data_IF_460106507572
#
_entry.id   IF_460106507572
#
_cell.length_a   1.000
_cell.length_b   1.000
_cell.length_c   1.000
_cell.angle_alpha   90.00
_cell.angle_beta   90.00
_cell.angle_gamma   90.00
#
_symmetry.space_group_name_H-M   'P 1'
#
loop_
_entity.id
_entity.type
_entity.pdbx_description
1 polymer ?
#
# COMPACT_ATOMS: atom_id res chain seq x y z
N UNK A 1 -42.49 0.02 6.85
CA UNK A 1 -42.27 -0.08 5.88
C UNK A 1 -40.76 -0.91 5.57
N UNK A 2 -40.50 -1.67 6.34
CA UNK A 2 -39.21 -2.67 6.12
C UNK A 2 -40.00 -3.90 5.54
N UNK A 3 -39.52 -4.13 3.93
CA UNK A 3 -39.44 -5.22 2.90
C UNK A 3 -39.48 -4.68 2.13
N UNK A 4 -38.50 -5.73 1.07
CA UNK A 4 -37.81 -5.05 -0.18
C UNK A 4 -36.04 -4.61 -0.06
N UNK A 5 -35.50 -5.69 0.19
CA UNK A 5 -34.04 -4.91 0.01
C UNK A 5 -32.90 -6.20 -0.42
N UNK A 6 -33.85 -7.57 -0.57
CA UNK A 6 -33.68 -9.53 -0.94
C UNK A 6 -33.26 -9.21 -2.11
N UNK A 7 -33.79 -8.69 -3.01
CA UNK A 7 -33.56 -8.71 -4.44
C UNK A 7 -32.52 -8.08 -5.43
N UNK A 8 -31.36 -8.40 -5.31
CA UNK A 8 -30.87 -7.36 -6.57
C UNK A 8 -31.50 -7.17 -7.54
N UNK A 9 -31.37 -5.82 -8.24
CA UNK A 9 -32.13 -5.85 -9.48
C UNK A 9 -31.73 -6.12 -10.88
N UNK A 10 -29.86 -6.34 -10.47
CA UNK A 10 -29.07 -6.79 -11.67
C UNK A 10 -28.84 -8.21 -11.55
N UNK A 11 -28.96 -9.01 -13.08
CA UNK A 11 -28.67 -10.56 -13.29
C UNK A 11 -26.94 -10.86 -12.99
N UNK A 12 -26.37 -10.07 -12.59
CA UNK A 12 -24.79 -9.78 -12.74
C UNK A 12 -24.04 -9.73 -11.50
N UNK A 13 -23.22 -10.58 -11.45
CA UNK A 13 -22.25 -10.36 -9.36
C UNK A 13 -21.00 -9.72 -9.88
N UNK A 14 -21.25 -8.37 -10.12
CA UNK A 14 -19.82 -7.22 -10.55
C UNK A 14 -19.38 -6.90 -9.32
N UNK A 15 -17.94 -6.84 -8.96
CA UNK A 15 -17.29 -6.06 -8.02
C UNK A 15 -16.20 -4.98 -8.57
N UNK A 16 -15.93 -3.90 -8.20
CA UNK A 16 -15.01 -3.28 -8.35
C UNK A 16 -13.63 -3.79 -7.60
N UNK A 17 -12.16 -3.66 -8.56
CA UNK A 17 -11.13 -3.37 -8.30
C UNK A 17 -10.62 -1.72 -7.57
N UNK A 18 -11.52 -1.80 -6.41
CA UNK A 18 -11.01 -0.25 -5.80
C UNK A 18 -10.55 -0.39 -4.71
N UNK A 19 -9.26 0.66 -4.35
CA UNK A 19 -8.90 1.23 -2.97
C UNK A 19 -9.35 1.97 -2.22
N UNK A 20 -10.08 1.94 -1.22
CA UNK A 20 -10.52 2.20 -0.55
C UNK A 20 -9.48 3.53 0.87
N UNK A 21 -9.23 4.28 0.74
CA UNK A 21 -8.67 4.92 1.83
C UNK A 21 -9.10 5.14 3.23
N UNK A 22 -8.38 4.76 4.08
CA UNK A 22 -8.77 4.69 5.47
C UNK A 22 -10.27 5.89 5.72
N UNK A 23 -11.27 4.98 6.32
CA UNK A 23 -12.60 5.78 6.39
C UNK A 23 -13.16 6.36 5.10
N UNK A 24 -12.81 6.05 3.93
CA UNK A 24 -13.50 6.36 2.42
C UNK A 24 -14.36 5.30 1.95
N UNK A 25 -15.50 5.81 2.02
CA UNK A 25 -17.28 4.54 1.42
C UNK A 25 -16.65 4.69 0.28
N UNK A 26 -17.66 3.44 -0.31
CA UNK A 26 -17.66 2.62 -1.73
C UNK A 26 -18.96 3.93 -1.87
N UNK A 27 -18.90 4.83 -2.85
CA UNK A 27 -20.09 5.11 -3.60
C UNK A 27 -21.38 4.12 -3.73
N UNK A 28 -22.41 4.63 -3.15
CA UNK A 28 -23.54 3.90 -2.77
C UNK A 28 -24.46 3.56 -3.87
N UNK A 29 -24.42 4.44 -4.92
CA UNK A 29 -24.76 4.59 -6.03
C UNK A 29 -24.42 3.72 -7.54
N UNK A 30 -23.42 2.98 -7.20
CA UNK A 30 -22.38 2.10 -7.29
C UNK A 30 -22.88 0.92 -7.74
N UNK A 31 -23.35 0.62 -9.16
CA UNK A 31 -24.28 -0.76 -9.90
C UNK A 31 -23.26 -2.04 -9.20
N UNK A 32 -22.51 -2.00 -8.06
CA UNK A 32 -21.88 -3.29 -8.04
C UNK A 32 -22.45 -4.20 -6.60
N UNK A 33 -21.85 -5.17 -6.29
CA UNK A 33 -22.12 -5.64 -5.06
C UNK A 33 -20.86 -5.35 -4.29
N UNK A 34 -19.74 -4.59 -4.40
CA UNK A 34 -18.83 -4.18 -3.54
C UNK A 34 -17.86 -3.92 -3.85
N UNK A 35 -16.15 -4.49 -3.17
CA UNK A 35 -14.87 -4.02 -3.69
C UNK A 35 -14.40 -5.13 -3.80
N UNK A 36 -12.83 -6.00 -4.41
CA UNK A 36 -12.09 -7.02 -4.70
C UNK A 36 -11.88 -6.93 -2.88
N UNK A 37 -12.46 -6.39 -1.99
CA UNK A 37 -12.05 -7.24 -0.29
C UNK A 37 -10.12 -6.05 0.25
N UNK A 38 -9.98 -5.44 -0.33
CA UNK A 38 -8.57 -4.75 0.41
C UNK A 38 -8.98 -3.79 1.24
N UNK A 39 -10.19 -3.41 1.51
CA UNK A 39 -10.39 -2.49 2.88
C UNK A 39 -10.65 -4.42 4.10
N UNK A 40 -11.21 -5.14 3.91
CA UNK A 40 -10.77 -6.50 4.90
C UNK A 40 -9.61 -6.78 4.87
N UNK A 41 -9.11 -6.96 4.20
CA UNK A 41 -7.50 -7.02 4.34
C UNK A 41 -6.83 -6.52 5.14
N UNK A 42 -6.66 -4.94 5.51
CA UNK A 42 -6.13 -4.20 6.11
C UNK A 42 -6.53 -3.91 7.25
N UNK A 43 -7.90 -4.07 7.35
CA UNK A 43 -8.78 -4.55 8.67
C UNK A 43 -8.27 -5.27 9.42
N UNK A 44 -8.40 -6.71 9.01
CA UNK A 44 -7.94 -7.68 9.64
C UNK A 44 -6.59 -7.47 9.93
N UNK A 45 -5.85 -7.18 9.10
CA UNK A 45 -4.18 -7.46 9.58
C UNK A 45 -3.99 -5.82 10.63
N UNK A 46 -4.80 -4.55 10.59
CA UNK A 46 -4.59 -3.60 11.34
C UNK A 46 -5.48 -4.50 12.98
N UNK A 47 -5.90 -5.28 13.36
CA UNK A 47 -6.23 -6.10 14.50
C UNK A 47 -5.04 -7.19 14.86
N UNK A 48 -4.73 -7.91 14.05
CA UNK A 48 -3.18 -8.23 14.27
C UNK A 48 -2.26 -7.43 15.04
N UNK A 49 -1.94 -6.86 15.15
CA UNK A 49 -0.75 -5.26 15.52
C UNK A 49 -1.24 -5.34 17.13
N UNK A 50 -0.49 -5.41 17.87
CA UNK A 50 -0.48 -5.03 19.63
C UNK A 50 0.07 -3.82 19.19
N UNK A 51 -0.90 -2.62 19.06
CA UNK A 51 -0.76 -0.98 19.16
C UNK A 51 -0.26 -0.56 20.94
N UNK A 52 -0.03 -1.31 21.63
CA UNK A 52 0.42 -1.01 22.50
C UNK A 52 1.93 -0.68 22.44
N UNK A 53 2.72 -1.53 21.60
CA UNK A 53 4.11 -1.89 21.36
C UNK A 53 4.41 -0.52 20.09
N UNK A 54 3.31 0.86 19.57
CA UNK A 54 3.73 1.35 18.60
C UNK A 54 5.25 2.63 19.30
N UNK A 55 5.08 2.65 20.38
CA UNK A 55 6.07 3.80 20.74
C UNK A 55 7.56 2.93 20.64
N UNK A 56 8.05 1.96 21.05
CA UNK A 56 8.96 0.77 21.05
C UNK A 56 9.65 0.40 19.73
N UNK A 57 8.21 0.12 19.01
CA UNK A 57 8.80 0.12 17.13
C UNK A 57 9.33 1.13 16.75
N UNK A 58 8.67 2.36 17.08
CA UNK A 58 8.88 3.54 16.65
C UNK A 58 10.31 4.25 17.15
N UNK A 59 11.04 4.04 18.34
CA UNK A 59 12.03 4.16 18.78
C UNK A 59 13.21 3.47 17.92
N UNK A 60 12.76 1.55 17.88
CA UNK A 60 13.72 0.76 17.13
C UNK A 60 13.94 1.16 15.50
N UNK A 61 12.81 1.47 14.80
CA UNK A 61 13.05 2.09 13.27
C UNK A 61 13.61 3.18 13.59
N UNK A 62 13.71 4.13 14.44
CA UNK A 62 14.52 5.35 13.93
C UNK A 62 16.26 5.09 14.78
N UNK A 63 16.13 4.48 15.58
CA UNK A 63 17.53 4.21 16.09
C UNK A 63 18.52 3.26 15.17
N UNK A 64 17.64 2.36 14.47
CA UNK A 64 18.16 1.78 13.69
C UNK A 64 18.38 2.17 12.11
N UNK A 65 17.71 2.70 11.34
CA UNK A 65 16.94 3.09 10.51
C UNK A 65 17.42 4.26 10.44
N UNK A 66 17.22 5.37 11.08
CA UNK A 66 18.06 6.90 10.93
C UNK A 66 16.35 7.76 11.31
N UNK A 67 16.58 9.21 11.28
CA UNK A 67 15.44 9.64 11.19
C UNK A 67 15.03 9.56 9.87
N UNK A 68 13.21 9.33 9.74
CA UNK A 68 12.46 9.38 8.79
C UNK A 68 11.92 11.09 8.26
N UNK A 69 11.38 11.10 7.33
CA UNK A 69 10.19 12.05 7.74
C UNK A 69 8.60 11.52 7.71
N UNK A 70 8.08 12.47 8.20
CA UNK A 70 6.40 11.83 8.30
C UNK A 70 5.99 11.46 7.71
N UNK A 71 5.05 10.01 7.42
CA UNK A 71 4.84 9.24 6.59
C UNK A 71 3.63 10.41 5.54
N UNK A 72 3.23 11.29 6.51
CA UNK A 72 2.54 12.32 5.27
C UNK A 72 3.64 13.17 4.62
N UNK A 73 4.86 13.54 5.04
CA UNK A 73 6.02 14.16 4.09
C UNK A 73 6.41 13.36 3.03
N UNK A 74 6.43 11.90 3.37
CA UNK A 74 6.80 10.94 2.57
C UNK A 74 5.77 11.11 1.03
N UNK A 75 4.80 10.84 1.60
CA UNK A 75 3.65 10.45 0.51
C UNK A 75 3.70 11.93 -0.36
N UNK A 76 3.33 12.49 0.25
CA UNK A 76 3.78 13.96 -0.42
C UNK A 76 4.93 14.59 -1.38
N UNK A 77 5.96 13.93 -1.12
CA UNK A 77 7.25 13.78 -1.86
C UNK A 77 7.13 13.23 -2.96
N UNK A 78 6.96 11.95 -2.33
CA UNK A 78 6.58 10.72 -3.52
C UNK A 78 5.53 10.63 -4.77
N UNK A 79 4.57 11.27 -4.04
CA UNK A 79 3.41 11.63 -5.27
C UNK A 79 4.07 12.73 -6.50
N UNK A 80 4.94 13.77 -6.23
CA UNK A 80 5.07 14.79 -6.81
C UNK A 80 6.53 14.24 -7.56
N UNK A 81 7.26 13.11 -6.65
CA UNK A 81 8.80 12.49 -7.84
C UNK A 81 7.25 12.18 -8.87
N UNK A 82 6.75 11.02 -8.53
CA UNK A 82 6.01 10.21 -9.80
C UNK A 82 5.38 11.15 -10.53
N UNK A 83 5.10 12.59 -10.34
CA UNK A 83 4.56 13.43 -11.34
C UNK A 83 5.68 14.02 -12.19
N UNK A 84 6.74 14.36 -11.61
CA UNK A 84 7.83 14.73 -12.38
C UNK A 84 8.53 13.68 -13.18
N UNK A 85 8.22 12.70 -13.32
CA UNK A 85 9.01 11.74 -13.79
C UNK A 85 8.56 10.63 -14.25
N UNK A 86 7.65 10.21 -13.58
CA UNK A 86 6.59 9.00 -14.45
C UNK A 86 5.05 9.11 -15.36
N UNK A 87 4.85 10.44 -14.80
CA UNK A 87 3.62 11.18 -15.61
C UNK A 87 3.32 12.53 -15.90
N UNK A 88 4.97 12.64 -16.08
CA UNK A 88 4.95 14.77 -16.42
C UNK A 88 4.18 14.87 -18.05
N UNK A 89 3.83 13.67 -19.05
CA UNK A 89 3.02 14.77 -19.74
C UNK A 89 1.71 14.15 -19.27
N UNK A 90 0.86 13.51 -18.66
CA UNK A 90 -0.05 13.69 -18.31
C UNK A 90 -0.30 14.74 -17.87
N UNK A 91 0.63 14.87 -16.54
CA UNK A 91 0.08 16.68 -15.68
C UNK A 91 0.45 17.89 -16.68
N UNK A 92 1.53 17.45 -17.33
CA UNK A 92 1.67 18.88 -18.91
C UNK A 92 0.39 19.14 -19.57
N UNK A 93 -0.41 18.07 -20.37
CA UNK A 93 -1.74 17.91 -20.98
C UNK A 93 -2.92 17.98 -19.93
N UNK A 94 -2.37 18.15 -18.29
CA UNK A 94 -3.90 18.77 -17.56
C UNK A 94 -3.11 20.06 -17.05
N UNK A 95 -2.07 20.61 -17.20
CA UNK A 95 -1.97 22.08 -17.01
C UNK A 95 -2.12 22.74 -18.22
N UNK A 96 -2.14 22.36 -19.23
CA UNK A 96 -2.56 22.88 -20.41
C UNK A 96 -3.94 23.23 -20.96
N UNK A 97 -4.59 22.00 -20.37
CA UNK A 97 -6.07 22.59 -20.10
C UNK A 97 -6.32 23.56 -19.34
N UNK A 98 -6.57 23.81 -18.36
CA UNK A 98 -6.10 24.31 -17.01
C UNK A 98 -5.88 26.26 -17.49
N UNK A 99 -4.79 26.26 -18.07
CA UNK A 99 -4.07 27.22 -18.66
C UNK A 99 -4.88 27.74 -19.96
N UNK A 100 -5.30 27.26 -20.65
CA UNK A 100 -6.62 27.41 -21.53
C UNK A 100 -7.91 27.78 -21.26
N UNK A 101 -8.32 27.55 -19.72
CA UNK A 101 -9.32 27.44 -19.24
C UNK A 101 -9.09 28.76 -18.63
N UNK A 102 -7.74 28.85 -17.68
CA UNK A 102 -7.64 30.18 -17.48
C UNK A 102 -7.97 31.74 -18.43
N UNK A 103 -7.25 31.42 -19.28
CA UNK A 103 -7.23 32.31 -20.39
C UNK A 103 -8.52 33.22 -20.95
N UNK A 104 -9.50 32.18 -21.08
CA UNK A 104 -11.51 32.30 -21.05
C UNK A 104 -11.89 33.16 -20.13
N UNK A 105 -11.40 33.21 -19.13
CA UNK A 105 -11.67 34.69 -17.69
C UNK A 105 -10.81 35.55 -17.41
N UNK A 106 -11.37 37.06 -17.28
CA UNK A 106 -10.75 38.10 -17.28
C UNK A 106 -10.15 38.18 -15.61
N UNK A 107 -10.48 37.22 -14.63
CA UNK A 107 -10.47 37.05 -13.53
C UNK A 107 -8.90 35.56 -13.14
N UNK A 108 -8.82 35.03 -14.12
CA UNK A 108 -7.87 33.93 -13.56
C UNK A 108 -6.52 34.22 -15.06
N UNK A 109 -6.66 34.94 -16.26
CA UNK A 109 -5.95 34.60 -17.20
C UNK A 109 -4.52 35.42 -16.88
N UNK A 110 -4.32 35.93 -15.76
CA UNK A 110 -2.59 36.11 -15.45
C UNK A 110 -2.46 35.18 -14.76
N UNK A 111 -2.69 34.10 -14.39
CA UNK A 111 -1.89 32.91 -13.70
C UNK A 111 -0.91 32.33 -15.66
N UNK A 112 -0.05 32.43 -14.76
CA UNK A 112 1.54 31.56 -15.94
C UNK A 112 0.73 29.97 -15.70
N UNK A 113 1.11 29.40 -16.98
CA UNK A 113 1.18 27.69 -16.85
C UNK A 113 2.01 27.17 -15.74
N UNK A 114 3.18 28.08 -15.66
CA UNK A 114 4.24 27.58 -14.93
C UNK A 114 3.60 27.25 -13.20
N UNK A 115 2.85 28.52 -13.07
CA UNK A 115 2.47 28.52 -11.65
C UNK A 115 1.08 27.86 -11.82
N UNK A 116 0.08 27.36 -12.76
CA UNK A 116 -0.80 26.46 -12.69
C UNK A 116 -0.34 25.09 -12.79
N UNK A 117 1.00 24.91 -12.80
CA UNK A 117 1.58 23.49 -13.43
C UNK A 117 1.96 22.79 -11.85
N UNK A 118 2.35 24.02 -11.43
CA UNK A 118 3.08 23.82 -9.49
C UNK A 118 1.81 23.63 -9.04
N UNK A 119 1.09 24.28 -8.86
CA UNK A 119 -0.23 24.16 -8.20
C UNK A 119 -1.45 23.30 -8.38
N UNK A 120 -1.54 22.68 -9.24
CA UNK A 120 -2.19 21.00 -10.12
C UNK A 120 -1.24 20.29 -9.22
N UNK A 121 0.25 19.97 -9.05
CA UNK A 121 1.08 19.09 -8.87
C UNK A 121 0.92 19.18 -7.32
N UNK A 122 0.76 20.05 -6.51
CA UNK A 122 0.50 20.66 -5.23
C UNK A 122 -0.83 20.16 -4.33
N UNK A 123 -1.95 20.28 -5.19
CA UNK A 123 -2.88 19.78 -5.32
C UNK A 123 -3.21 18.22 -5.18
N UNK A 124 -2.87 17.32 -6.43
CA UNK A 124 -3.15 16.11 -6.46
C UNK A 124 -2.36 15.61 -5.78
N UNK A 125 -0.89 16.16 -5.39
CA UNK A 125 -0.06 15.60 -4.16
C UNK A 125 -0.93 15.55 -2.94
N UNK A 126 -2.03 16.83 -2.17
CA UNK A 126 -2.71 16.50 -1.29
C UNK A 126 -4.09 15.78 -1.12
N UNK A 127 -3.89 15.32 -2.69
CA UNK A 127 -5.15 14.35 -2.56
C UNK A 127 -5.35 13.16 -1.32
N UNK A 128 -6.15 13.23 -0.53
CA UNK A 128 -6.39 11.98 0.62
C UNK A 128 -6.76 10.61 0.40
N UNK A 129 -7.67 10.73 -0.84
CA UNK A 129 -8.31 9.73 -2.14
C UNK A 129 -7.16 8.97 -2.94
N UNK A 130 -7.91 8.05 -3.76
CA UNK A 130 -7.59 7.67 -5.19
C UNK A 130 -7.81 8.89 -5.83
N UNK A 131 -8.98 8.97 -6.25
CA UNK A 131 -9.61 10.08 -6.85
C UNK A 131 -10.95 10.37 -6.47
N UNK A 132 -11.60 11.47 -6.53
CA UNK A 132 -13.27 11.73 -6.95
C UNK A 132 -14.19 11.62 -8.25
N UNK A 133 -14.92 11.26 -8.15
CA UNK A 133 -16.29 11.12 -9.07
C UNK A 133 -17.14 11.78 -9.46
N UNK A 134 -16.87 13.25 -9.97
CA UNK A 134 -17.67 14.67 -10.30
C UNK A 134 -17.89 14.32 -11.69
N UNK A 135 -18.73 14.25 -12.42
CA UNK A 135 -19.01 14.32 -14.35
C UNK A 135 -20.01 15.13 -14.75
N UNK A 136 -20.50 14.93 -16.23
CA UNK A 136 -21.12 15.67 -16.66
C UNK A 136 -22.73 15.51 -16.15
N UNK A 137 -22.77 15.00 -15.23
CA UNK A 137 -24.39 15.68 -14.52
C UNK A 137 -24.50 16.67 -13.43
N UNK A 138 -22.79 17.36 -13.43
CA UNK A 138 -22.95 18.68 -12.44
C UNK A 138 -22.91 18.05 -10.78
N UNK A 139 -23.08 16.42 -10.51
CA UNK A 139 -23.28 16.43 -9.16
C UNK A 139 -21.97 16.78 -8.17
N UNK A 140 -21.94 16.94 -7.06
CA UNK A 140 -20.24 16.92 -6.25
C UNK A 140 -21.20 16.25 -5.03
N UNK A 141 -20.46 15.20 -5.29
CA UNK A 141 -20.70 14.40 -3.15
C UNK A 141 -20.40 15.24 -2.27
N UNK A 142 -21.00 15.16 -1.17
CA UNK A 142 -19.62 15.60 -0.07
C UNK A 142 -18.86 15.06 0.47
N UNK A 143 -18.63 14.09 0.13
CA UNK A 143 -17.33 13.05 -0.28
C UNK A 143 -16.32 13.71 -0.87
N UNK A 144 -16.42 14.32 -2.42
CA UNK A 144 -15.78 14.35 -3.12
C UNK A 144 -15.61 15.86 -2.96
N UNK A 145 -16.14 16.47 -2.56
CA UNK A 145 -16.10 18.01 -1.51
C UNK A 145 -14.88 18.25 -0.60
N UNK A 146 -15.31 17.57 0.18
CA UNK A 146 -14.26 17.03 1.48
C UNK A 146 -13.08 16.82 0.84
N UNK A 147 -13.06 15.77 -0.13
CA UNK A 147 -11.53 15.35 -0.75
C UNK A 147 -10.80 16.06 -1.26
N UNK A 148 -11.19 17.32 -2.16
CA UNK A 148 -10.56 18.65 -3.46
C UNK A 148 -10.76 19.63 -1.80
N UNK A 149 -11.47 19.79 -0.87
CA UNK A 149 -11.05 21.20 0.00
C UNK A 149 -9.40 20.76 1.13
N UNK A 150 -9.63 19.20 1.44
CA UNK A 150 -8.39 18.81 2.08
C UNK A 150 -7.31 19.25 1.09
N UNK A 151 -7.17 18.58 0.41
CA UNK A 151 -6.22 18.15 -0.81
C UNK A 151 -5.96 19.53 -1.04
N UNK A 152 -6.71 20.63 -1.00
CA UNK A 152 -6.28 22.40 -1.94
C UNK A 152 -5.77 23.01 -0.36
N UNK A 153 -6.43 22.73 0.97
CA UNK A 153 -5.55 23.07 1.91
C UNK A 153 -4.65 23.08 2.41
N UNK A 154 -4.60 21.50 2.41
CA UNK A 154 -3.08 20.91 2.43
C UNK A 154 -1.92 21.73 1.20
N UNK A 155 -1.95 21.55 -0.27
CA UNK A 155 -1.43 22.37 -0.40
C UNK A 155 -1.36 24.00 -0.44
N UNK A 156 -2.44 24.65 -0.06
CA UNK A 156 -2.09 25.60 0.53
C UNK A 156 -0.85 26.02 1.53
N UNK A 157 -1.20 25.55 2.83
CA UNK A 157 -0.21 25.21 3.86
C UNK A 157 1.21 24.59 3.81
N UNK A 158 1.15 23.76 3.10
CA UNK A 158 2.76 23.75 1.91
C UNK A 158 3.23 25.00 1.60
N UNK A 159 2.45 25.64 0.54
CA UNK A 159 3.22 26.67 -0.06
C UNK A 159 2.53 28.19 0.42
N UNK A 160 3.36 28.16 0.95
CA UNK A 160 3.02 29.75 1.83
C UNK A 160 3.42 30.97 1.32
N UNK A 161 4.37 30.62 -0.02
CA UNK A 161 4.83 31.51 -0.98
C UNK A 161 4.06 31.59 -2.23
N UNK A 162 3.35 31.14 -2.41
CA UNK A 162 1.98 31.28 -3.73
C UNK A 162 1.15 31.36 -3.63
N UNK A 163 0.49 32.25 -4.21
CA UNK A 163 -0.67 33.08 -4.08
C UNK A 163 -1.63 32.16 -3.88
N UNK A 164 -2.75 32.30 -2.83
CA UNK A 164 -3.76 31.33 -2.91
C UNK A 164 -5.01 31.76 -3.96
N UNK A 165 -4.86 32.33 -4.50
CA UNK A 165 -6.14 32.44 -5.20
C UNK A 165 -6.13 31.25 -6.53
N UNK A 166 -4.59 31.06 -6.75
CA UNK A 166 -4.90 30.11 -7.70
C UNK A 166 -5.37 28.65 -7.17
N UNK A 167 -4.87 28.31 -5.96
CA UNK A 167 -5.09 27.36 -5.72
C UNK A 167 -6.79 27.43 -5.25
N UNK A 168 -7.69 28.55 -4.98
CA UNK A 168 -9.00 29.30 -5.29
C UNK A 168 -9.64 28.67 -6.57
N UNK A 169 -8.68 29.23 -7.23
CA UNK A 169 -8.94 28.43 -8.87
C UNK A 169 -9.49 27.36 -9.04
N UNK A 170 -8.69 26.59 -8.58
CA UNK A 170 -8.37 25.10 -8.79
C UNK A 170 -9.82 24.56 -8.25
N UNK A 171 -9.88 25.15 -6.66
CA UNK A 171 -10.71 24.38 -5.52
C UNK A 171 -12.32 24.74 -6.73
N UNK A 172 -12.37 25.61 -7.33
CA UNK A 172 -13.73 26.19 -7.70
C UNK A 172 -14.12 25.36 -8.68
N UNK A 173 -13.09 25.23 -9.49
CA UNK A 173 -13.28 24.43 -11.26
C UNK A 173 -13.27 22.94 -10.95
N UNK A 174 -12.34 22.06 -10.10
CA UNK A 174 -12.75 20.86 -9.63
C UNK A 174 -13.63 20.57 -8.74
N UNK A 175 -14.87 21.98 -8.24
CA UNK A 175 -16.08 21.67 -7.62
C UNK A 175 -17.13 22.14 -8.42
N UNK A 176 -16.33 22.42 -10.23
CA UNK A 176 -17.66 23.00 -10.88
C UNK A 176 -18.55 24.83 -10.13
N UNK A 177 -17.58 25.23 -9.43
CA UNK A 177 -18.28 26.30 -8.79
C UNK A 177 -18.51 27.66 -9.25
N UNK A 178 -17.30 27.71 -10.34
CA UNK A 178 -16.72 28.58 -11.24
C UNK A 178 -17.31 28.43 -12.77
N UNK A 179 -18.50 27.40 -13.13
CA UNK A 179 -19.14 27.19 -14.04
C UNK A 179 -19.73 28.43 -14.77
N UNK A 180 -20.45 29.09 -14.09
CA UNK A 180 -21.03 30.41 -14.37
C UNK A 180 -20.11 31.54 -14.92
N UNK A 181 -19.10 31.52 -14.60
CA UNK A 181 -18.14 32.18 -15.13
C UNK A 181 -17.38 32.07 -16.36
N UNK A 182 -17.74 30.88 -16.84
CA UNK A 182 -17.69 30.51 -18.59
C UNK A 182 -18.65 30.22 -19.40
N UNK A 183 -18.53 30.73 -20.52
CA UNK A 183 -19.35 30.30 -21.67
C UNK A 183 -20.00 29.69 -22.17
N UNK A 184 -21.06 28.98 -22.45
CA UNK A 184 -21.93 28.09 -22.31
C UNK A 184 -21.08 26.57 -23.39
N UNK A 185 -20.20 27.63 -24.36
CA UNK A 185 -19.41 26.13 -25.17
C UNK A 185 -17.87 25.90 -24.51
N UNK A 186 -17.68 27.05 -23.35
CA UNK A 186 -16.73 26.24 -22.65
C UNK A 186 -16.53 25.53 -21.21
N UNK A 187 -18.16 25.24 -20.84
CA UNK A 187 -18.16 24.50 -19.81
C UNK A 187 -17.92 22.91 -19.93
N UNK A 188 -18.40 22.75 -20.99
CA UNK A 188 -17.84 20.88 -21.14
C UNK A 188 -16.75 20.69 -21.16
N UNK A 189 -15.37 21.65 -21.62
CA UNK A 189 -14.07 21.51 -21.34
C UNK A 189 -13.79 21.66 -20.05
N UNK A 190 -14.16 23.08 -19.05
CA UNK A 190 -14.02 22.94 -17.35
C UNK A 190 -14.43 21.22 -16.87
N UNK A 191 -15.87 20.31 -17.89
CA UNK A 191 -15.84 18.92 -17.04
C UNK A 191 -14.91 18.36 -17.40
N UNK A 192 -14.45 18.25 -18.71
CA UNK A 192 -13.28 17.21 -19.41
C UNK A 192 -12.22 17.70 -18.51
N UNK A 193 -11.50 18.86 -17.79
CA UNK A 193 -10.65 19.39 -17.13
C UNK A 193 -10.78 18.17 -15.49
N UNK A 194 -11.69 18.24 -15.08
CA UNK A 194 -12.04 18.04 -13.64
C UNK A 194 -12.06 16.10 -13.88
N UNK A 195 -13.06 15.40 -15.40
CA UNK A 195 -12.35 14.65 -15.50
C UNK A 195 -11.72 14.12 -15.46
N UNK A 196 -10.13 14.18 -16.11
CA UNK A 196 -9.08 14.05 -16.00
C UNK A 196 -7.80 14.49 -15.24
N UNK A 197 -8.24 15.42 -14.17
CA UNK A 197 -7.71 15.48 -13.33
C UNK A 197 -7.61 14.06 -12.13
N UNK A 198 -8.94 13.33 -12.42
CA UNK A 198 -9.76 12.54 -11.53
C UNK A 198 -9.05 11.19 -12.05
N UNK A 199 -8.84 10.78 -13.40
CA UNK A 199 -7.81 9.87 -14.11
C UNK A 199 -7.02 10.00 -13.93
N UNK A 200 -5.61 10.88 -13.33
CA UNK A 200 -4.39 11.30 -13.38
C UNK A 200 -4.23 11.22 -11.57
N UNK A 201 -5.27 11.52 -10.96
CA UNK A 201 -5.06 11.37 -9.22
C UNK A 201 -4.53 10.00 -8.65
N UNK A 202 -5.80 8.79 -9.59
CA UNK A 202 -5.32 7.85 -8.88
C UNK A 202 -3.70 6.94 -9.06
N UNK A 203 -3.87 6.93 -10.24
CA UNK A 203 -1.85 6.44 -11.29
C UNK A 203 -0.97 7.46 -10.05
N UNK A 204 -1.08 8.36 -9.83
CA UNK A 204 -0.35 8.96 -8.59
C UNK A 204 -0.39 8.76 -7.36
N UNK A 205 -1.48 8.40 -6.74
CA UNK A 205 -1.68 7.80 -5.32
C UNK A 205 -1.17 5.97 -6.00
N UNK A 206 -1.49 5.44 -6.41
CA UNK A 206 -1.02 3.83 -6.34
C UNK A 206 0.50 4.08 -6.74
N UNK A 207 1.17 4.86 -7.77
CA UNK A 207 2.87 4.55 -7.96
C UNK A 207 3.45 5.43 -6.76
N UNK A 208 2.92 7.09 -6.16
CA UNK A 208 3.81 7.23 -5.00
C UNK A 208 3.80 6.82 -3.83
N UNK A 209 2.47 5.96 -3.37
CA UNK A 209 2.23 5.34 -1.99
C UNK A 209 2.90 4.09 -2.31
N UNK A 210 2.09 2.98 -3.23
CA UNK A 210 2.42 1.65 -2.77
C UNK A 210 3.17 0.94 -3.51
N UNK A 211 3.89 1.90 -4.71
CA UNK A 211 5.18 1.25 -5.36
C UNK A 211 6.62 1.91 -5.02
N UNK A 212 6.19 3.48 -4.06
CA UNK A 212 6.94 4.05 -3.22
C UNK A 212 7.14 4.29 -1.93
N UNK A 213 6.25 4.77 -1.67
CA UNK A 213 6.42 5.18 -0.02
C UNK A 213 6.63 3.91 0.57
N UNK A 214 5.16 2.81 0.52
CA UNK A 214 5.34 1.41 1.85
C UNK A 214 6.83 1.18 1.10
N UNK A 215 8.18 0.94 0.48
CA UNK A 215 9.37 0.67 0.16
C UNK A 215 10.19 1.56 0.90
N UNK A 216 9.58 2.77 1.43
CA UNK A 216 10.81 3.54 2.27
C UNK A 216 10.18 3.62 3.92
N UNK A 217 9.20 3.46 4.28
CA UNK A 217 8.14 3.30 5.67
C UNK A 217 8.39 2.10 5.87
N UNK A 218 9.46 1.79 6.38
CA UNK A 218 9.56 0.23 6.50
C UNK A 218 9.43 -0.08 8.36
N UNK A 219 8.68 0.95 8.88
CA UNK A 219 8.66 0.51 10.31
C UNK A 219 8.12 -0.74 10.83
N UNK A 220 6.78 -1.60 10.26
CA UNK A 220 6.46 -2.45 10.45
C UNK A 220 5.98 -2.53 9.28
N UNK A 221 6.10 -3.41 8.28
CA UNK A 221 6.40 -3.73 6.76
C UNK A 221 4.60 -4.46 6.79
N UNK A 222 4.08 -5.53 7.44
CA UNK A 222 2.85 -6.10 7.77
C UNK A 222 1.83 -4.97 7.18
N UNK A 223 2.50 -3.36 7.90
CA UNK A 223 1.23 -2.43 7.19
C UNK A 223 1.22 -1.94 6.13
N UNK A 224 2.40 -2.47 5.14
CA UNK A 224 2.70 -2.17 3.76
C UNK A 224 2.19 -2.87 2.80
N UNK A 225 1.05 -2.82 3.05
CA UNK A 225 0.05 -3.23 1.70
C UNK A 225 -1.17 -2.60 0.70
N UNK A 226 -1.35 -2.77 -0.22
CA UNK A 226 -2.53 -2.06 -0.95
C UNK A 226 -3.40 -2.07 -0.21
N UNK A 227 -4.03 -0.74 -0.17
CA UNK A 227 -4.95 0.37 0.77
C UNK A 227 -4.42 0.14 2.11
N UNK A 228 -3.50 0.13 2.76
CA UNK A 228 -2.65 0.22 3.98
C UNK A 228 -2.89 1.59 3.89
N UNK A 229 -2.68 1.90 4.91
CA UNK A 229 -2.02 3.31 6.02
C UNK A 229 -0.88 3.27 7.34
N UNK A 230 0.03 2.72 6.62
CA UNK A 230 1.10 2.45 7.92
C UNK A 230 1.55 3.22 8.45
N UNK A 231 0.96 5.14 9.02
CA UNK A 231 1.10 5.79 10.26
C UNK A 231 -0.26 5.20 11.05
N UNK A 232 -1.49 4.10 10.74
CA UNK A 232 -1.83 3.65 11.71
C UNK A 232 -1.65 2.37 12.23
N UNK A 233 -1.39 2.18 13.55
CA UNK A 233 -0.79 1.23 14.42
C UNK A 233 -1.53 0.58 15.09
N UNK A 234 -2.14 -0.53 14.01
CA UNK A 234 -2.97 -1.39 14.74
C UNK A 234 -4.86 -1.16 14.55
N UNK A 235 -5.48 -1.34 15.16
CA UNK A 235 -7.03 -1.11 15.63
C UNK A 235 -7.43 -1.78 16.50
N UNK A 236 -8.32 -1.75 17.00
CA UNK A 236 -9.47 -2.57 18.05
C UNK A 236 -10.83 -3.23 17.69
N UNK A 237 -10.34 -4.82 18.03
CA UNK A 237 -11.20 -5.69 17.87
C UNK A 237 -12.57 -4.86 17.47
N UNK A 238 -13.43 -3.29 18.11
CA UNK A 238 -14.42 -2.95 18.19
C UNK A 238 -14.74 -2.20 16.89
N UNK A 239 -13.42 -1.62 16.36
CA UNK A 239 -13.00 -1.08 14.83
C UNK A 239 -13.55 -2.60 13.82
N UNK A 240 -13.08 -3.54 13.98
CA UNK A 240 -13.12 -4.59 13.29
C UNK A 240 -14.75 -4.61 13.31
N UNK A 241 -15.59 -5.13 14.22
CA UNK A 241 -16.57 -5.18 14.36
C UNK A 241 -17.92 -4.16 13.72
N UNK A 242 -17.34 -2.56 14.06
CA UNK A 242 -18.09 -2.06 13.49
C UNK A 242 -18.21 -1.87 11.75
N UNK A 243 -16.49 -1.86 10.99
CA UNK A 243 -17.05 -2.36 9.94
C UNK A 243 -17.46 -3.55 9.14
N UNK A 244 -17.85 -4.59 9.91
CA UNK A 244 -18.63 -5.58 10.09
C UNK A 244 -19.80 -4.95 9.57
N UNK A 245 -20.89 -4.81 10.75
CA UNK A 245 -22.11 -4.36 10.63
C UNK A 245 -21.78 -3.25 9.43
N UNK A 246 -21.44 -2.29 9.00
CA UNK A 246 -21.25 -1.31 8.09
C UNK A 246 -21.28 -2.08 7.01
N UNK A 247 -20.54 -3.37 6.41
CA UNK A 247 -20.47 -4.38 5.19
C UNK A 247 -22.21 -4.66 5.07
N UNK A 248 -22.55 -5.68 6.44
CA UNK A 248 -23.33 -6.20 6.48
C UNK A 248 -24.92 -5.58 6.07
N UNK A 249 -24.78 -3.72 6.51
CA UNK A 249 -26.04 -2.99 6.15
C UNK A 249 -25.74 -2.53 4.70
N UNK A 250 -25.01 -2.17 3.86
CA UNK A 250 -24.30 -1.67 2.73
C UNK A 250 -23.86 -2.42 1.48
N UNK A 251 -23.08 -3.08 1.92
CA UNK A 251 -22.32 -4.06 0.86
C UNK A 251 -22.19 -5.96 1.45
N UNK A 252 -23.03 -5.85 1.70
CA UNK A 252 -23.33 -7.84 2.35
C UNK A 252 -22.42 -8.71 1.46
N UNK A 253 -22.08 -8.43 0.21
CA UNK A 253 -21.79 -8.91 -0.81
C UNK A 253 -20.57 -8.36 -1.64
N UNK A 254 -19.54 -7.43 -0.96
CA UNK A 254 -18.47 -7.33 -1.04
C UNK A 254 -17.32 -8.52 -0.71
N UNK A 255 -16.85 -9.07 -1.59
CA UNK A 255 -15.49 -9.64 -1.15
C UNK A 255 -14.69 -9.48 0.34
N UNK A 256 -14.32 -10.48 0.78
CA UNK A 256 -13.58 -10.42 1.94
C UNK A 256 -12.05 -11.53 1.54
N UNK A 257 -11.06 -10.30 1.35
CA UNK A 257 -9.56 -11.12 0.65
C UNK A 257 -8.64 -11.18 1.93
N UNK A 258 -8.07 -11.77 1.72
CA UNK A 258 -6.66 -11.71 2.54
C UNK A 258 -5.50 -11.83 1.92
N UNK A 259 -5.05 -12.43 0.35
CA UNK A 259 -3.92 -12.42 -0.55
C UNK A 259 -4.96 -11.98 -1.79
N UNK A 260 -3.91 -11.16 -2.27
CA UNK A 260 -4.23 -11.17 -3.80
C UNK A 260 -3.47 -11.63 -4.84
N UNK A 261 -2.72 -11.80 -5.88
CA UNK A 261 -2.21 -11.44 -6.78
C UNK A 261 -1.07 -9.95 -6.96
N UNK A 262 -1.70 -9.19 -6.46
CA UNK A 262 -1.40 -7.87 -6.47
C UNK A 262 -0.75 -7.36 -5.15
N UNK A 263 -1.17 -8.49 -3.68
CA UNK A 263 -0.50 -7.71 -2.50
C UNK A 263 0.89 -7.74 -2.79
N UNK A 264 1.64 -6.88 -1.77
CA UNK A 264 2.60 -6.72 -1.51
C UNK A 264 3.45 -8.16 -0.95
N UNK A 265 2.80 -8.61 0.11
CA UNK A 265 3.37 -9.85 1.03
C UNK A 265 1.99 -10.68 1.17
N UNK A 266 2.08 -11.98 1.25
CA UNK A 266 1.23 -12.96 1.04
C UNK A 266 0.48 -12.55 2.61
N UNK A 267 -0.53 -13.27 2.99
CA UNK A 267 -1.39 -13.26 3.97
C UNK A 267 -0.45 -14.00 5.47
N UNK A 268 0.22 -14.78 4.97
CA UNK A 268 0.57 -15.60 6.06
C UNK A 268 2.22 -14.84 6.55
N UNK A 269 2.52 -14.17 5.70
CA UNK A 269 4.05 -13.61 5.64
C UNK A 269 3.40 -12.29 6.74
N UNK A 270 2.39 -11.25 6.57
CA UNK A 270 1.78 -10.46 7.45
C UNK A 270 1.26 -11.02 8.46
N UNK A 271 0.37 -12.05 8.44
CA UNK A 271 0.48 -12.64 9.99
C UNK A 271 1.59 -13.13 10.96
N UNK A 272 2.89 -13.36 10.25
CA UNK A 272 4.22 -13.64 10.82
C UNK A 272 5.02 -11.92 11.11
N UNK A 273 5.20 -11.07 10.52
CA UNK A 273 5.58 -10.03 10.68
C UNK A 273 4.65 -9.36 11.69
N UNK A 274 3.22 -9.44 11.67
CA UNK A 274 2.75 -8.85 13.05
C UNK A 274 3.28 -9.31 14.14
N UNK A 275 3.63 -10.39 14.44
CA UNK A 275 4.39 -10.95 16.07
C UNK A 275 5.46 -10.08 16.13
N UNK A 276 6.37 -9.30 15.40
CA UNK A 276 6.74 -8.42 16.15
C UNK A 276 6.33 -7.30 16.87
N UNK A 277 5.43 -7.26 16.61
CA UNK A 277 5.00 -5.57 17.64
C UNK A 277 4.14 -6.30 18.44
N UNK A 278 4.18 -7.71 19.20
CA UNK A 278 4.00 -8.04 20.82
C UNK A 278 5.29 -8.42 21.41
N UNK A 279 6.52 -8.34 20.42
CA UNK A 279 7.57 -8.86 21.15
C UNK A 279 8.78 -7.69 20.42
N UNK A 280 8.47 -6.47 20.79
CA UNK A 280 9.69 -5.29 20.53
C UNK A 280 10.88 -5.28 20.90
N UNK A 281 11.05 -5.43 22.31
CA UNK A 281 12.45 -5.22 22.35
C UNK A 281 13.48 -6.58 22.48
N UNK A 282 12.51 -7.74 22.19
CA UNK A 282 13.57 -8.70 21.54
C UNK A 282 13.23 -8.86 19.87
N UNK A 283 12.84 -8.12 19.03
CA UNK A 283 12.95 -7.86 17.45
C UNK A 283 14.02 -6.99 17.64
N UNK A 284 14.46 -6.18 18.70
CA UNK A 284 15.68 -4.68 18.62
C UNK A 284 16.51 -5.69 19.28
N UNK A 285 16.96 -6.69 19.59
CA UNK A 285 18.07 -7.42 19.93
C UNK A 285 18.38 -8.13 18.69
N UNK A 286 17.52 -8.66 18.21
CA UNK A 286 17.70 -9.48 17.25
C UNK A 286 18.56 -8.83 15.81
N UNK A 287 17.20 -7.53 15.85
CA UNK A 287 18.11 -6.41 14.31
C UNK A 287 19.29 -5.84 14.78
N UNK A 288 19.57 -5.59 16.32
CA UNK A 288 21.21 -4.71 16.72
C UNK A 288 22.44 -6.33 16.24
N UNK A 289 22.26 -7.01 16.94
CA UNK A 289 22.42 -8.64 16.61
C UNK A 289 23.13 -8.73 15.08
N UNK A 290 22.54 -9.03 14.13
CA UNK A 290 22.41 -9.09 12.91
C UNK A 290 22.97 -8.41 12.31
N UNK A 291 22.53 -7.32 12.36
CA UNK A 291 23.59 -6.24 11.51
C UNK A 291 25.06 -5.77 12.01
N UNK A 292 25.41 -6.73 13.58
CA UNK A 292 27.00 -6.83 13.98
C UNK A 292 27.36 -7.70 13.34
N UNK A 293 26.61 -9.40 13.44
CA UNK A 293 26.90 -10.55 12.64
C UNK A 293 27.43 -9.91 10.88
N UNK A 294 26.66 -9.53 10.73
CA UNK A 294 26.60 -9.34 9.13
C UNK A 294 27.48 -7.66 8.84
N UNK A 295 28.03 -7.03 9.14
CA UNK A 295 28.47 -5.79 9.24
C UNK A 295 29.73 -5.99 7.98
N UNK A 296 30.67 -7.16 8.16
CA UNK A 296 31.75 -6.94 7.01
C UNK A 296 31.27 -7.35 5.88
N UNK A 297 30.00 -7.84 5.73
CA UNK A 297 29.84 -8.24 4.29
C UNK A 297 28.94 -6.51 3.38
N UNK A 298 28.17 -6.08 4.20
CA UNK A 298 28.12 -4.58 3.95
C UNK A 298 29.53 -4.05 3.14
N UNK A 299 29.30 -3.17 2.01
CA UNK A 299 30.06 -2.60 1.43
C UNK A 299 29.92 -1.17 1.10
N UNK A 300 31.12 -0.08 1.41
CA UNK A 300 31.30 0.98 0.50
C UNK A 300 31.10 1.38 -0.74
N UNK A 301 30.56 1.81 -0.99
CA UNK A 301 30.03 2.93 -2.58
C UNK A 301 30.46 4.13 -2.59
N UNK A 302 30.78 4.60 -3.63
CA UNK A 302 30.30 6.49 -3.85
C UNK A 302 28.53 6.41 -3.24
N UNK A 303 28.26 7.52 -2.26
CA UNK A 303 27.02 7.19 -1.39
C UNK A 303 27.22 6.94 -0.54
N UNK A 304 27.50 6.06 -0.27
CA UNK A 304 27.72 5.56 1.25
C UNK A 304 28.01 4.00 1.14
N UNK A 305 27.27 3.56 2.48
CA UNK A 305 27.42 1.85 2.78
C UNK A 305 26.04 1.33 2.21
N UNK A 306 26.10 0.23 1.40
CA UNK A 306 25.32 -0.60 1.02
C UNK A 306 25.18 -2.18 1.39
N UNK A 307 24.03 -2.60 1.61
CA UNK A 307 22.50 -1.70 2.01
C UNK A 307 22.49 -0.51 2.92
N UNK A 308 21.44 0.36 2.59
CA UNK A 308 21.19 1.13 3.04
C UNK A 308 20.85 0.15 4.90
N UNK A 309 20.58 1.50 6.25
CA UNK A 309 20.19 0.73 7.27
C UNK A 309 18.64 0.31 7.49
N UNK A 310 17.55 1.28 5.96
CA UNK A 310 16.64 1.04 6.16
C UNK A 310 16.10 -0.33 5.23
N UNK A 311 16.99 -0.16 3.93
CA UNK A 311 16.82 -1.91 3.17
C UNK A 311 17.29 -2.89 4.34
N UNK A 312 18.64 -2.79 5.43
CA UNK A 312 18.57 -4.10 5.77
C UNK A 312 17.79 -4.01 6.51
N UNK A 313 16.85 -3.29 7.28
CA UNK A 313 15.85 -3.71 8.37
C UNK A 313 14.79 -4.13 7.49
N UNK A 314 14.56 -3.27 6.19
CA UNK A 314 12.99 -4.39 5.39
C UNK A 314 13.64 -5.98 5.18
N UNK A 315 14.48 -6.17 4.87
CA UNK A 315 15.62 -7.57 4.20
C UNK A 315 15.13 -8.08 5.72
N UNK A 316 15.70 -7.85 7.38
CA UNK A 316 15.36 -8.39 8.42
C UNK A 316 13.96 -9.15 8.66
N UNK A 317 12.74 -8.07 8.42
CA UNK A 317 11.10 -8.33 8.76
C UNK A 317 11.07 -9.54 7.49
N UNK A 318 11.76 -9.37 6.37
CA UNK A 318 11.32 -10.05 4.98
C UNK A 318 11.61 -11.22 5.36
N UNK A 319 13.03 -11.56 6.11
CA UNK A 319 13.46 -12.68 6.47
C UNK A 319 12.76 -13.16 7.11
N UNK A 320 12.34 -12.49 8.28
CA UNK A 320 11.45 -13.14 8.94
C UNK A 320 10.08 -13.65 8.94
N UNK A 321 9.66 -13.35 7.90
CA UNK A 321 7.80 -12.75 7.72
C UNK A 321 8.10 -14.29 6.55
N UNK A 322 9.29 -14.80 5.66
CA UNK A 322 9.28 -15.84 4.82
C UNK A 322 10.16 -16.58 5.28
N UNK A 323 10.95 -17.04 6.69
CA UNK A 323 11.90 -18.40 6.36
C UNK A 323 10.90 -19.52 6.91
N UNK A 324 11.23 -20.58 5.83
CA UNK A 324 10.72 -22.04 6.39
C UNK A 324 11.57 -22.78 6.56
N UNK A 325 12.99 -23.25 6.02
CA UNK A 325 13.91 -23.83 6.68
C UNK A 325 14.90 -23.98 5.96
N UNK A 326 16.11 -24.10 6.61
CA UNK A 326 17.70 -24.53 6.30
C UNK A 326 17.68 -25.04 4.96
N UNK A 327 16.56 -26.40 4.79
CA UNK A 327 16.83 -27.42 3.77
C UNK A 327 16.63 -27.15 2.06
N UNK A 328 16.29 -25.66 2.14
CA UNK A 328 15.67 -25.06 0.45
C UNK A 328 16.27 -23.47 0.51
N UNK A 329 17.69 -23.32 1.08
CA UNK A 329 18.05 -21.74 1.25
C UNK A 329 18.76 -21.58 -0.26
N UNK A 330 19.06 -22.46 -0.91
CA UNK A 330 19.61 -21.70 -2.40
C UNK A 330 17.86 -21.12 -3.00
N UNK A 331 16.71 -21.92 -3.11
CA UNK A 331 15.57 -21.44 -3.35
C UNK A 331 15.40 -20.21 -3.01
N UNK A 332 15.47 -19.71 -1.48
CA UNK A 332 15.10 -19.17 -0.84
C UNK A 332 16.24 -17.55 -1.13
N UNK A 333 17.24 -17.92 -0.62
CA UNK A 333 18.01 -16.91 -1.91
C UNK A 333 17.91 -16.40 -2.89
N UNK A 334 17.57 -16.91 -3.39
CA UNK A 334 17.25 -16.69 -4.82
C UNK A 334 15.80 -15.60 -5.07
N UNK A 335 14.99 -16.06 -4.23
CA UNK A 335 13.94 -15.77 -4.07
C UNK A 335 13.69 -14.20 -3.22
N UNK A 336 14.40 -14.02 -1.98
CA UNK A 336 14.85 -12.78 -1.38
C UNK A 336 15.88 -11.89 -2.21
N UNK A 337 16.78 -12.47 -2.74
CA UNK A 337 17.52 -11.70 -3.85
C UNK A 337 17.26 -10.54 -4.79
N UNK A 338 15.78 -11.39 -5.35
CA UNK A 338 15.02 -10.90 -6.62
C UNK A 338 14.02 -10.06 -5.81
N UNK A 339 13.62 -10.33 -4.60
CA UNK A 339 12.99 -9.62 -4.24
C UNK A 339 13.61 -8.13 -3.61
N UNK A 340 14.68 -8.23 -3.09
CA UNK A 340 15.17 -6.81 -2.81
C UNK A 340 16.02 -5.92 -3.72
N UNK A 341 15.88 -6.56 -4.95
CA UNK A 341 16.21 -5.71 -5.87
C UNK A 341 15.30 -5.17 -6.39
N UNK A 342 13.68 -5.63 -6.80
CA UNK A 342 12.36 -5.14 -6.58
C UNK A 342 12.06 -4.10 -5.93
N UNK A 343 12.56 -4.02 -4.66
CA UNK A 343 12.48 -3.06 -3.66
C UNK A 343 12.80 -2.25 -3.36
N UNK A 344 14.39 -2.45 -3.74
CA UNK A 344 15.38 -1.05 -3.59
C UNK A 344 14.74 -0.35 -5.00
N UNK A 345 14.85 -0.77 -6.00
CA UNK A 345 14.45 -0.10 -7.04
C UNK A 345 12.93 0.65 -7.06
N UNK A 346 11.67 -0.01 -6.46
CA UNK A 346 10.89 0.62 -5.91
C UNK A 346 10.89 1.90 -5.30
N UNK A 347 11.58 1.90 -3.90
CA UNK A 347 12.05 3.10 -3.03
C UNK A 347 12.40 3.91 -3.70
N UNK A 348 13.13 3.92 -5.12
CA UNK A 348 14.07 5.07 -5.54
C UNK A 348 14.66 5.66 -4.62
N UNK A 349 15.41 5.52 -3.75
CA UNK A 349 16.38 6.50 -3.05
C UNK A 349 17.75 5.83 -3.40
N UNK A 350 18.38 4.82 -3.22
CA UNK A 350 19.33 4.64 -4.21
C UNK A 350 19.72 4.00 -5.31
N UNK A 351 18.62 3.58 -5.97
CA UNK A 351 18.75 2.88 -7.80
C UNK A 351 17.20 2.95 -8.18
N UNK A 352 17.16 2.75 -9.32
CA UNK A 352 15.80 2.81 -9.94
C UNK A 352 15.55 1.97 -11.20
N UNK A 353 14.48 1.73 -11.38
CA UNK A 353 14.30 0.98 -13.21
C UNK A 353 14.68 1.93 -14.39
N UNK A 354 14.28 3.19 -13.81
CA UNK A 354 14.70 4.58 -15.04
C UNK A 354 16.66 4.54 -15.00
N UNK A 355 16.70 4.48 -13.72
CA UNK A 355 18.04 4.85 -13.78
C UNK A 355 19.14 4.09 -12.37
N UNK A 356 19.25 2.90 -13.42
CA UNK A 356 19.98 2.15 -12.47
C UNK A 356 21.24 2.50 -11.56
N UNK A 357 21.65 2.30 -10.00
CA UNK A 357 22.83 2.27 -9.64
C UNK A 357 23.46 0.77 -9.74
N UNK A 358 24.18 0.52 -10.59
CA UNK A 358 24.86 -0.80 -10.54
C UNK A 358 25.60 -1.21 -9.55
N UNK A 359 26.15 -0.44 -8.97
CA UNK A 359 26.99 -0.50 -7.67
C UNK A 359 26.41 -1.17 -6.46
N UNK A 360 25.09 0.28 -6.64
CA UNK A 360 24.08 -0.33 -4.78
C UNK A 360 23.58 -2.04 -5.39
N UNK A 361 22.82 -1.80 -6.26
CA UNK A 361 22.43 -3.26 -6.87
C UNK A 361 23.41 -4.35 -6.83
N UNK A 362 24.55 -4.77 -7.17
CA UNK A 362 25.53 -5.66 -7.19
C UNK A 362 25.81 -5.94 -5.85
N UNK A 363 25.68 -4.74 -4.61
CA UNK A 363 26.23 -4.41 -3.14
C UNK A 363 25.29 -5.23 -2.39
N UNK A 364 23.96 -4.99 -2.94
CA UNK A 364 22.77 -5.95 -2.22
C UNK A 364 22.97 -6.82 -2.29
N UNK A 365 22.97 -7.35 -4.21
CA UNK A 365 22.91 -8.58 -4.01
C UNK A 365 23.92 -9.24 -3.62
N UNK A 366 24.82 -9.46 -3.18
CA UNK A 366 25.86 -9.84 -2.48
C UNK A 366 25.89 -9.79 -1.48
N UNK A 367 25.31 -8.96 -0.36
CA UNK A 367 24.90 -8.46 1.01
C UNK A 367 23.84 -9.80 1.02
N UNK A 368 23.12 -10.07 0.32
CA UNK A 368 21.64 -11.07 0.32
C UNK A 368 22.33 -12.39 0.33
N UNK A 369 22.96 -12.53 -0.78
CA UNK A 369 23.67 -13.84 -0.95
C UNK A 369 24.64 -14.31 0.14
N UNK A 370 25.56 -12.80 0.73
CA UNK A 370 26.24 -13.24 1.65
C UNK A 370 26.12 -13.77 3.20
N UNK A 371 24.91 -13.01 3.50
CA UNK A 371 24.37 -13.57 4.72
C UNK A 371 23.30 -14.83 4.90
N UNK A 372 22.94 -15.12 3.44
CA UNK A 372 22.13 -16.46 3.24
C UNK A 372 23.10 -17.51 2.82
N UNK A 373 24.64 -17.31 2.72
CA UNK A 373 25.30 -19.12 3.00
C UNK A 373 26.05 -19.11 3.96
N UNK A 374 25.72 -20.27 4.16
CA UNK A 374 25.67 -21.60 5.32
C UNK A 374 27.32 -21.56 5.74
N UNK A 375 28.29 -21.20 5.02
CA UNK A 375 29.42 -21.27 5.25
C UNK A 375 30.01 -19.67 5.81
N UNK A 376 29.73 -19.08 5.57
CA UNK A 376 30.32 -17.58 5.79
C UNK A 376 29.22 -16.67 6.76
N UNK A 377 28.08 -17.18 7.40
CA UNK A 377 27.09 -16.81 8.08
C UNK A 377 26.20 -17.58 8.64
N UNK A 378 26.79 -19.06 9.01
CA UNK A 378 26.31 -19.83 10.50
C UNK A 378 25.62 -19.00 11.68
N UNK A 379 26.07 -18.35 12.03
CA UNK A 379 25.91 -17.66 13.54
C UNK A 379 24.96 -17.11 13.10
N UNK A 380 24.54 -16.25 11.72
CA UNK A 380 23.25 -15.47 11.38
C UNK A 380 22.43 -16.13 11.55
N UNK A 381 22.77 -17.46 10.27
CA UNK A 381 20.93 -18.13 10.07
C UNK A 381 21.09 -19.13 11.09
N UNK A 382 21.38 -19.58 12.44
CA UNK A 382 20.94 -20.31 13.43
C UNK A 382 20.16 -19.21 14.52
N UNK A 383 20.73 -18.11 14.56
CA UNK A 383 20.17 -17.15 15.13
C UNK A 383 18.40 -16.52 14.81
N UNK A 384 18.60 -16.83 13.03
CA UNK A 384 17.09 -16.81 12.34
C UNK A 384 16.65 -17.51 12.44
N UNK A 385 16.96 -18.33 12.57
CA UNK A 385 16.21 -19.97 12.75
C UNK A 385 15.87 -19.92 13.22
N UNK A 386 15.75 -19.83 14.47
CA UNK A 386 15.65 -19.90 15.94
C UNK A 386 14.42 -19.16 16.34
N UNK A 387 14.89 -17.19 15.98
CA UNK A 387 14.05 -16.84 16.10
C UNK A 387 12.67 -17.30 14.87
N UNK A 388 13.05 -17.23 13.89
CA UNK A 388 11.64 -17.03 12.82
C UNK A 388 10.72 -18.73 13.09
N UNK A 389 11.64 -19.48 13.98
CA UNK A 389 10.34 -21.04 14.15
C UNK A 389 9.80 -20.34 15.42
N UNK A 390 10.17 -19.50 16.39
CA UNK A 390 9.41 -18.69 16.90
C UNK A 390 8.27 -18.08 16.77
N UNK A 391 8.68 -17.17 15.93
CA UNK A 391 7.50 -16.51 15.12
C UNK A 391 6.54 -17.10 14.09
N UNK A 392 7.05 -17.80 13.13
CA UNK A 392 6.22 -18.91 12.70
C UNK A 392 4.95 -19.45 14.28
N UNK A 393 5.52 -20.02 14.98
CA UNK A 393 4.15 -20.56 16.28
C UNK A 393 3.11 -19.70 16.44
N UNK A 394 3.76 -18.31 16.63
CA UNK A 394 2.48 -17.46 16.45
C UNK A 394 2.20 -16.42 15.51
N UNK A 395 2.57 -17.11 14.58
CA UNK A 395 1.78 -16.43 13.08
C UNK A 395 1.13 -17.39 13.08
N UNK A 396 1.28 -18.80 12.71
CA UNK A 396 0.08 -19.58 12.72
C UNK A 396 -1.13 -19.55 13.55
N UNK A 397 -1.27 -19.04 14.63
CA UNK A 397 -2.67 -18.28 15.11
C UNK A 397 -3.06 -17.47 14.66
N UNK A 398 -2.32 -16.24 14.28
CA UNK A 398 -2.54 -15.07 13.68
C UNK A 398 -2.92 -15.35 12.10
N UNK A 399 -2.64 -16.35 11.72
CA UNK A 399 -2.88 -16.35 10.29
C UNK A 399 -4.21 -17.20 10.19
N UNK A 400 -4.46 -18.47 11.26
CA UNK A 400 -6.30 -19.26 11.60
C UNK A 400 -6.93 -18.11 12.21
N UNK A 401 -6.30 -17.23 12.87
CA UNK A 401 -7.54 -16.11 13.45
C UNK A 401 -8.38 -15.41 12.09
N UNK A 402 -7.17 -14.96 11.27
CA UNK A 402 -7.41 -14.28 10.02
C UNK A 402 -8.23 -15.40 8.91
N UNK A 403 -8.13 -16.50 8.76
CA UNK A 403 -9.03 -17.87 8.72
C UNK A 403 -9.77 -17.68 8.47
N UNK A 404 -10.43 -18.18 10.21
CA UNK A 404 -11.47 -17.91 10.77
C UNK A 404 -12.68 -16.36 10.66
N UNK A 405 -11.78 -15.15 10.87
CA UNK A 405 -12.82 -13.90 10.79
C UNK A 405 -13.47 -13.20 9.07
N UNK A 406 -12.43 -14.41 8.11
CA UNK A 406 -12.08 -14.29 6.79
C UNK A 406 -13.60 -15.36 6.24
N UNK A 407 -13.37 -16.42 7.22
CA UNK A 407 -15.25 -17.80 6.30
C UNK A 407 -16.15 -16.72 7.37
N UNK A 408 -15.88 -16.20 8.78
CA UNK A 408 -17.23 -16.23 9.27
C UNK A 408 -18.05 -14.24 9.51
N UNK A 409 -17.06 -13.80 8.73
CA UNK A 409 -17.32 -11.98 8.54
C UNK A 409 -18.15 -11.87 7.53
N UNK A 410 -19.01 -11.23 7.62
CA UNK A 410 -20.32 -10.39 6.43
C UNK A 410 -19.21 -10.30 4.87
N UNK A 411 -20.16 -10.39 4.26
CA UNK A 411 -19.18 -10.74 2.51
C UNK A 411 -19.22 -11.80 1.93
N UNK A 412 -18.35 -11.87 0.77
CA UNK A 412 -18.01 -13.26 0.23
C UNK A 412 -16.45 -13.56 0.10
N UNK A 413 -16.24 -14.59 0.98
CA UNK A 413 -14.90 -14.75 1.01
C UNK A 413 -14.19 -15.04 0.19
N UNK A 414 -13.30 -14.49 -0.30
CA UNK A 414 -12.20 -14.97 -1.34
C UNK A 414 -10.86 -15.71 -0.82
N UNK A 415 -10.61 -16.65 -1.79
CA UNK A 415 -9.71 -17.22 -0.97
C UNK A 415 -8.60 -17.54 -2.35
N UNK A 416 -7.40 -16.80 -2.67
CA UNK A 416 -6.25 -16.63 -3.81
C UNK A 416 -5.69 -18.11 -3.69
N UNK A 417 -5.67 -18.31 -4.72
CA UNK A 417 -5.12 -19.42 -5.02
C UNK A 417 -3.64 -19.44 -4.64
N UNK A 418 -3.91 -21.32 -3.56
CA UNK A 418 -2.45 -21.79 -2.98
C UNK A 418 -3.01 -21.39 -1.77
N UNK A 419 -3.54 -20.76 -1.01
CA UNK A 419 -3.76 -19.89 0.24
C UNK A 419 -4.40 -21.13 1.12
N UNK A 420 -5.39 -21.82 0.50
CA UNK A 420 -5.61 -23.05 1.63
C UNK A 420 -4.43 -23.82 2.57
N UNK A 421 -3.29 -23.29 2.02
CA UNK A 421 -1.95 -24.42 2.92
C UNK A 421 -1.20 -22.89 3.39
N UNK A 422 -0.23 -22.63 4.41
CA UNK A 422 0.76 -21.71 4.28
C UNK A 422 1.37 -21.29 2.88
N UNK A 423 1.05 -20.02 2.73
CA UNK A 423 2.00 -19.03 1.71
C UNK A 423 2.62 -18.10 2.61
N UNK A 424 3.95 -17.95 2.08
CA UNK A 424 5.00 -17.84 2.26
C UNK A 424 5.47 -16.66 1.03
N UNK A 425 4.50 -16.39 0.27
CA UNK A 425 4.85 -15.72 -0.94
C UNK A 425 5.07 -14.28 -0.66
N UNK A 426 5.88 -13.46 -1.80
CA UNK A 426 6.24 -11.70 -1.87
C UNK A 426 5.67 -11.60 -2.82
N UNK A 427 5.55 -10.22 -3.41
CA UNK A 427 5.54 -9.21 -4.14
C UNK A 427 5.09 -10.06 -5.80
N UNK A 428 4.57 -9.51 -6.59
CA UNK A 428 4.92 -9.77 -8.05
C UNK A 428 6.23 -10.23 -7.92
N UNK A 429 6.63 -11.37 -9.00
CA UNK A 429 6.15 -12.43 -9.56
C UNK A 429 6.17 -13.49 -8.59
N UNK A 430 6.81 -13.06 -7.41
CA UNK A 430 6.71 -14.03 -6.26
C UNK A 430 5.37 -15.15 -5.99
N UNK A 431 4.23 -14.34 -5.78
CA UNK A 431 3.14 -14.78 -5.38
C UNK A 431 2.01 -15.28 -6.84
N UNK A 432 3.15 -14.97 -7.98
CA UNK A 432 2.76 -16.09 -9.21
C UNK A 432 3.08 -17.22 -9.54
N UNK A 433 4.33 -17.74 -8.31
CA UNK A 433 4.05 -19.02 -8.36
C UNK A 433 3.58 -20.34 -8.31
N UNK A 434 3.67 -21.01 -9.51
CA UNK A 434 2.65 -22.70 -9.49
C UNK A 434 1.81 -23.05 -8.21
N UNK A 435 0.93 -23.58 -8.18
CA UNK A 435 0.16 -23.94 -7.19
C UNK A 435 0.49 -25.24 -7.45
N UNK A 436 0.71 -25.76 -6.31
CA UNK A 436 0.50 -28.20 -6.50
C UNK A 436 -0.67 -28.32 -5.94
N UNK A 437 -1.58 -28.06 -7.21
CA UNK A 437 -3.01 -29.01 -6.53
C UNK A 437 -2.92 -30.28 -6.46
N UNK A 438 -2.10 -31.04 -6.82
CA UNK A 438 -2.40 -32.72 -6.46
C UNK A 438 -1.57 -33.06 -5.10
N UNK A 439 -0.87 -32.28 -4.46
CA UNK A 439 -1.02 -32.26 -3.10
C UNK A 439 -1.79 -31.41 -2.32
N UNK A 440 -2.95 -30.77 -2.70
CA UNK A 440 -4.07 -30.19 -2.12
C UNK A 440 -5.07 -31.34 -2.10
N UNK A 441 -5.28 -31.89 -2.96
CA UNK A 441 -6.34 -32.69 -3.37
C UNK A 441 -5.71 -33.86 -2.57
N UNK A 442 -4.50 -34.50 -2.12
CA UNK A 442 -4.04 -35.16 -1.15
C UNK A 442 -4.28 -35.25 0.32
N UNK A 443 -4.06 -34.02 0.00
CA UNK A 443 -4.52 -33.38 1.97
C UNK A 443 -5.80 -33.21 2.34
N UNK A 444 -7.03 -32.75 1.33
CA UNK A 444 -7.92 -32.84 1.68
C UNK A 444 -8.37 -34.15 1.87
N UNK A 445 -7.98 -35.31 0.34
CA UNK A 445 -8.60 -36.86 1.28
C UNK A 445 -7.88 -37.05 2.13
N UNK A 446 -7.21 -36.89 2.86
CA UNK A 446 -6.53 -37.30 3.99
C UNK A 446 -7.32 -36.85 4.98
N UNK A 447 -7.69 -35.43 5.16
CA UNK A 447 -8.17 -35.11 5.86
C UNK A 447 -9.81 -35.62 6.24
N UNK A 448 -10.58 -35.41 5.36
CA UNK A 448 -11.84 -36.26 5.14
C UNK A 448 -11.76 -37.73 5.12
N UNK A 449 -11.15 -38.92 5.26
CA UNK A 449 -10.67 -39.90 5.19
C UNK A 449 -10.45 -39.50 7.34
N UNK A 450 -9.47 -38.99 8.21
CA UNK A 450 -9.47 -38.38 9.35
C UNK A 450 -10.77 -37.94 9.72
N UNK A 451 -11.28 -37.09 9.38
CA UNK A 451 -12.76 -36.58 9.77
C UNK A 451 -13.96 -38.24 9.72
N UNK A 452 -13.98 -38.78 8.82
CA UNK A 452 -14.61 -39.91 8.96
C UNK A 452 -15.08 -40.92 9.79
N UNK A 453 -13.30 -41.17 10.61
CA UNK A 453 -12.90 -42.32 11.47
C UNK A 453 -13.04 -41.72 12.80
N UNK A 454 -13.20 -40.45 12.93
CA UNK A 454 -13.89 -40.17 14.48
C UNK A 454 -14.96 -40.15 14.50
#
# INVERSE_FOLDING_TARGET
AQAERGERPWPLYVVAEKILSHGEPLPSDWAVAGTTGYDFLNQIGSVLIDRSSQRAINRLYRQFAGPQPTFANLVNSKKKEIMLVSLASEVNTLSHLLDRLAERTRRYRDFTLNSLTFAIREVIAGMPVYRTYISSDGVVSQRDEQAIRMAVREAKRRNPRTAAQIFDFIEDTLLLRNLDLFAPEVRDDVVRFVMKFQQLSGPVMAKGVEDTAFYVYDRLVALNEVGGHPELFGCEVSELHAAAQERQRHWPHSMVTTSTHDTKRSEDVRARISVLSELPDEWHRHVIRWSRLNAAKRSTIEGGMAPSRNDEYLLYQTLVGTWESMDQLETFTQRIAAYMEKATREAKVNTSWINPNADYDVAVQRFVRGILDPRRSRRFLDSLDAFAHRIAVFGRWNSLTQTIVRLTTPGVPDLYQGCELWDFSLVDPDNRRPVDFQRRVALLADLRARQAAC
#
